data_IF_672241467052
#
_entry.id   IF_672241467052
#
_cell.length_a   1.000
_cell.length_b   1.000
_cell.length_c   1.000
_cell.angle_alpha   90.00
_cell.angle_beta   90.00
_cell.angle_gamma   90.00
#
_symmetry.space_group_name_H-M   'P 1'
#
loop_
_entity.id
_entity.type
_entity.pdbx_description
1 polymer ?
#
# COMPACT_ATOMS: atom_id res chain seq x y z
N UNK A 1 18.11 -8.46 -28.75
CA UNK A 1 18.40 -8.91 -27.02
C UNK A 1 17.45 -8.48 -26.56
N UNK A 2 16.44 -9.38 -26.03
CA UNK A 2 15.31 -9.02 -25.65
C UNK A 2 15.70 -8.98 -24.01
N UNK A 3 14.76 -8.10 -23.24
CA UNK A 3 14.94 -8.08 -21.71
C UNK A 3 14.95 -9.43 -21.35
N UNK A 4 15.84 -9.31 -20.23
CA UNK A 4 15.54 -10.34 -19.56
C UNK A 4 14.27 -10.38 -18.76
N UNK A 5 13.87 -11.80 -18.89
CA UNK A 5 12.79 -12.08 -17.79
C UNK A 5 13.14 -12.41 -16.47
N UNK A 6 13.31 -11.56 -15.34
CA UNK A 6 14.08 -11.38 -14.37
C UNK A 6 12.39 -11.00 -13.46
N UNK A 7 11.76 -10.29 -13.47
CA UNK A 7 10.53 -9.27 -12.66
C UNK A 7 9.51 -10.68 -12.87
N UNK A 8 9.33 -11.65 -12.77
CA UNK A 8 8.02 -12.20 -12.55
C UNK A 8 8.22 -12.57 -10.88
N UNK A 9 8.36 -12.19 -10.17
CA UNK A 9 8.27 -12.30 -8.63
C UNK A 9 6.99 -11.56 -7.88
N UNK A 10 6.90 -11.86 -6.62
CA UNK A 10 6.41 -11.70 -5.46
C UNK A 10 7.28 -10.12 -5.23
N UNK A 11 6.77 -9.23 -4.81
CA UNK A 11 7.40 -8.02 -3.96
C UNK A 11 6.51 -8.08 -2.96
N UNK A 12 7.75 -7.41 -1.74
CA UNK A 12 7.32 -7.09 -0.32
C UNK A 12 7.25 -5.48 -0.01
N UNK A 13 6.68 -4.96 -0.86
CA UNK A 13 6.39 -3.49 -0.47
C UNK A 13 5.83 -3.23 1.11
N UNK A 14 6.90 -2.47 2.10
CA UNK A 14 6.68 -1.83 3.54
C UNK A 14 6.38 -0.24 3.17
N UNK A 15 5.12 -0.01 3.91
CA UNK A 15 4.55 1.79 3.92
C UNK A 15 4.07 1.94 5.52
N UNK A 16 4.44 3.01 5.27
CA UNK A 16 4.12 3.77 6.46
C UNK A 16 2.86 5.00 6.68
N UNK A 17 1.56 4.52 7.32
CA UNK A 17 0.53 5.50 6.76
C UNK A 17 0.62 6.33 8.52
N UNK A 18 0.89 7.76 7.57
CA UNK A 18 0.58 9.24 8.86
C UNK A 18 -0.49 9.35 8.39
N UNK A 19 -0.86 10.02 9.53
CA UNK A 19 -2.11 11.68 9.54
C UNK A 19 -1.47 12.42 9.73
N UNK A 20 -2.26 13.57 9.27
CA UNK A 20 -2.65 15.27 9.68
C UNK A 20 -2.61 15.47 11.02
N UNK A 21 -4.02 14.75 11.60
CA UNK A 21 -4.15 14.81 12.90
C UNK A 21 -4.24 13.45 13.71
N UNK A 22 -3.92 13.29 14.61
CA UNK A 22 -3.63 11.91 14.86
C UNK A 22 -5.22 11.42 15.30
N UNK A 23 -5.21 10.25 15.45
CA UNK A 23 -6.53 9.33 14.67
C UNK A 23 -7.10 9.31 16.26
N UNK A 24 -8.45 9.52 16.95
CA UNK A 24 -8.84 9.21 18.01
C UNK A 24 -9.11 7.13 18.08
N UNK A 25 -9.39 6.96 17.20
CA UNK A 25 -9.66 5.77 17.14
C UNK A 25 -8.42 4.95 16.81
N UNK A 26 -8.29 3.28 17.38
CA UNK A 26 -6.87 2.38 17.37
C UNK A 26 -7.24 2.59 16.05
N UNK A 27 -5.84 1.90 15.63
CA UNK A 27 -5.36 2.36 13.66
C UNK A 27 -5.16 1.04 13.80
N UNK A 28 -5.42 -0.27 13.45
CA UNK A 28 -5.21 -1.83 13.85
C UNK A 28 -5.27 -1.71 12.29
N UNK A 29 -4.85 -3.52 12.27
CA UNK A 29 -4.82 -4.66 10.72
C UNK A 29 -5.87 -4.13 9.77
N UNK A 30 -6.94 -4.31 10.17
CA UNK A 30 -8.58 -4.60 9.46
C UNK A 30 -8.37 -2.60 8.51
N UNK A 31 -8.59 -1.81 9.60
CA UNK A 31 -8.41 -0.39 9.26
C UNK A 31 -7.55 0.27 8.27
N UNK A 32 -6.09 -0.36 8.29
CA UNK A 32 -5.41 -0.62 7.58
C UNK A 32 -5.20 -1.16 5.93
N UNK A 33 -6.09 -2.18 6.07
CA UNK A 33 -6.53 -3.32 5.06
C UNK A 33 -7.68 -2.11 4.10
N UNK A 34 -8.49 -1.87 5.07
CA UNK A 34 -9.86 -0.83 4.23
C UNK A 34 -9.12 0.25 4.02
N UNK A 35 -8.04 1.03 4.34
CA UNK A 35 -7.60 2.39 3.50
C UNK A 35 -6.62 1.61 2.26
N UNK A 36 -5.82 0.96 2.22
CA UNK A 36 -5.33 -0.09 1.09
C UNK A 36 -5.85 -0.19 0.10
N UNK A 37 -7.25 -0.75 0.41
CA UNK A 37 -8.32 -1.52 -0.75
C UNK A 37 -9.39 -0.15 -1.15
N UNK A 38 -9.51 0.84 0.03
CA UNK A 38 -9.94 1.98 -0.77
C UNK A 38 -8.94 3.07 -1.94
N UNK A 39 -7.52 3.20 -1.21
CA UNK A 39 -6.90 4.10 -1.57
C UNK A 39 -6.60 3.36 -3.44
N UNK A 40 -6.46 1.81 -3.37
CA UNK A 40 -6.03 1.03 -4.99
C UNK A 40 -7.53 1.50 -5.80
N UNK A 41 -8.78 0.71 -4.97
CA UNK A 41 -9.73 0.92 -6.06
C UNK A 41 -9.94 2.55 -6.34
N UNK A 42 -10.17 3.84 -5.46
CA UNK A 42 -10.29 4.57 -5.44
C UNK A 42 -9.80 5.28 -6.80
N UNK A 43 -8.72 5.37 -6.54
CA UNK A 43 -7.32 5.57 -7.90
C UNK A 43 -7.59 4.57 -9.58
N UNK A 44 -7.62 3.10 -9.30
CA UNK A 44 -7.79 2.24 -10.18
C UNK A 44 -8.72 1.78 -10.73
N UNK A 45 -9.92 1.82 -9.78
CA UNK A 45 -11.09 1.07 -10.39
C UNK A 45 -10.92 0.31 -9.84
N UNK A 46 -11.84 -1.24 -10.29
CA UNK A 46 -12.41 -2.41 -9.90
C UNK A 46 -11.14 -3.32 -10.78
N UNK A 47 -10.74 -3.05 -11.60
CA UNK A 47 -9.84 -4.40 -12.09
C UNK A 47 -8.54 -4.47 -11.67
N UNK A 48 -8.52 -4.06 -10.92
CA UNK A 48 -7.03 -3.85 -10.12
C UNK A 48 -6.26 -4.94 -9.98
N UNK A 49 -5.02 -5.19 -10.33
CA UNK A 49 -4.12 -6.26 -9.77
C UNK A 49 -4.15 -6.70 -8.36
N UNK A 50 -4.14 -8.29 -8.42
CA UNK A 50 -4.41 -8.91 -7.05
C UNK A 50 -2.83 -8.45 -6.07
N UNK A 51 -3.54 -8.33 -5.10
CA UNK A 51 -2.52 -7.87 -3.89
C UNK A 51 -2.85 -8.90 -2.76
N UNK A 52 -1.77 -8.93 -1.76
CA UNK A 52 -2.11 -9.36 -0.42
C UNK A 52 -1.66 -8.33 0.59
N UNK A 53 -2.36 -8.01 1.82
CA UNK A 53 -2.10 -7.25 2.88
C UNK A 53 -1.25 -8.23 4.10
N UNK A 54 0.28 -7.75 4.44
CA UNK A 54 0.88 -8.74 5.35
C UNK A 54 0.77 -8.28 6.81
N UNK A 55 1.66 -7.84 6.88
CA UNK A 55 1.25 -7.54 8.45
C UNK A 55 1.46 -5.73 9.15
N UNK A 56 0.98 -5.65 10.11
CA UNK A 56 0.79 -3.86 10.51
C UNK A 56 1.37 -3.51 11.87
N UNK A 57 2.41 -3.12 11.89
CA UNK A 57 2.41 -2.51 13.29
C UNK A 57 1.70 -1.53 13.52
N UNK A 58 0.29 -1.45 14.60
CA UNK A 58 0.00 -0.44 14.94
C UNK A 58 0.92 0.92 15.46
N UNK A 59 1.72 0.54 16.34
CA UNK A 59 2.80 1.09 16.99
C UNK A 59 3.27 2.82 16.13
N UNK A 60 4.35 1.92 15.21
CA UNK A 60 5.14 2.58 14.21
C UNK A 60 4.21 2.63 12.58
N UNK A 61 3.34 2.28 12.53
CA UNK A 61 2.06 2.44 11.39
C UNK A 61 2.88 2.15 10.37
N UNK A 62 3.53 0.96 10.13
CA UNK A 62 4.18 0.36 8.94
C UNK A 62 3.29 -0.55 9.08
N UNK A 63 2.91 -1.18 7.49
CA UNK A 63 2.30 -2.10 6.84
C UNK A 63 2.93 -2.66 5.32
N UNK A 64 2.93 -3.81 5.69
CA UNK A 64 3.36 -4.65 4.22
C UNK A 64 2.64 -5.28 3.31
N UNK A 65 2.51 -5.00 1.82
CA UNK A 65 1.77 -5.04 0.65
C UNK A 65 2.41 -6.12 -0.09
N UNK A 66 2.18 -7.47 -0.35
CA UNK A 66 2.63 -8.28 -1.53
C UNK A 66 2.13 -8.16 -2.65
N UNK A 67 2.81 -8.17 -3.78
CA UNK A 67 2.08 -8.48 -4.92
C UNK A 67 3.17 -8.35 -6.34
N UNK A 68 3.05 -8.87 -7.08
CA UNK A 68 3.74 -9.56 -8.74
C UNK A 68 4.46 -7.99 -8.80
N UNK A 69 5.80 -8.06 -8.94
CA UNK A 69 6.77 -6.90 -9.28
C UNK A 69 6.19 -5.60 -10.56
N UNK A 70 5.51 -6.74 -11.49
CA UNK A 70 5.00 -5.51 -12.55
C UNK A 70 4.23 -4.29 -12.15
N UNK A 71 3.45 -4.78 -11.25
CA UNK A 71 2.40 -3.66 -10.30
C UNK A 71 2.70 -3.20 -9.40
N UNK A 72 3.90 -3.10 -8.64
CA UNK A 72 4.58 -2.65 -7.74
C UNK A 72 4.41 -1.21 -8.23
N UNK A 73 4.86 -0.48 -9.15
CA UNK A 73 4.73 0.89 -9.32
C UNK A 73 3.32 1.34 -9.77
N UNK A 74 2.45 0.66 -9.87
CA UNK A 74 1.26 1.20 -9.95
C UNK A 74 0.73 1.26 -8.55
N UNK A 75 0.68 0.33 -8.12
CA UNK A 75 0.47 0.30 -6.06
C UNK A 75 0.67 1.51 -5.82
N UNK A 76 1.81 1.97 -6.12
CA UNK A 76 2.84 3.08 -4.97
C UNK A 76 2.04 4.36 -5.49
N UNK A 77 1.62 4.40 -7.29
CA UNK A 77 1.38 5.55 -7.27
C UNK A 77 -0.42 5.69 -6.61
N UNK A 78 -0.89 4.97 -6.88
CA UNK A 78 -2.39 4.85 -5.71
C UNK A 78 -2.35 5.54 -4.12
N UNK A 79 -1.48 5.15 -3.85
CA UNK A 79 -1.33 5.37 -2.39
C UNK A 79 -0.38 7.01 -2.65
N UNK A 80 0.20 7.39 -3.24
CA UNK A 80 0.97 8.07 -3.21
C UNK A 80 -0.32 9.17 -3.63
N UNK A 81 -1.31 9.12 -4.71
CA UNK A 81 -2.24 9.86 -5.13
C UNK A 81 -3.30 10.43 -3.99
N UNK A 82 -4.04 9.07 -2.96
CA UNK A 82 -5.24 8.96 -2.62
C UNK A 82 -5.35 9.81 -1.39
N UNK A 83 -4.54 10.13 -0.45
CA UNK A 83 -4.32 11.77 0.29
C UNK A 83 -5.53 11.88 1.32
N UNK A 84 -6.64 11.13 1.12
CA UNK A 84 -7.81 11.47 1.75
C UNK A 84 -8.35 10.43 2.40
N UNK A 85 -8.56 9.87 3.38
CA UNK A 85 -9.34 8.81 3.65
C UNK A 85 -10.61 8.98 4.91
N UNK A 86 -11.80 9.00 4.15
CA UNK A 86 -12.97 10.00 5.41
C UNK A 86 -13.19 11.33 5.63
N UNK A 87 -12.80 12.12 5.01
CA UNK A 87 -12.19 13.46 5.27
C UNK A 87 -10.96 13.79 6.18
N UNK A 88 -10.32 12.50 6.38
CA UNK A 88 -8.70 12.80 7.09
C UNK A 88 -8.23 12.76 5.94
N UNK A 89 -7.09 13.59 6.13
CA UNK A 89 -5.76 13.77 5.39
C UNK A 89 -4.81 12.96 5.88
N UNK A 90 -4.31 12.20 5.09
CA UNK A 90 -3.23 10.98 5.26
C UNK A 90 -2.23 11.23 4.40
N UNK A 91 -0.78 10.42 4.71
CA UNK A 91 0.06 10.07 3.75
C UNK A 91 0.45 8.55 3.93
N UNK A 92 1.18 7.94 2.90
CA UNK A 92 2.22 6.99 2.76
C UNK A 92 3.25 7.13 2.18
N UNK A 93 3.84 6.47 3.32
CA UNK A 93 5.52 6.70 3.13
C UNK A 93 6.00 5.38 2.55
N UNK A 94 6.74 5.79 1.56
CA UNK A 94 7.45 4.53 0.81
C UNK A 94 8.55 3.92 1.84
N UNK A 95 8.97 2.68 2.78
CA UNK A 95 9.98 2.60 3.56
C UNK A 95 10.71 1.59 3.10
N UNK A 96 10.44 0.73 2.62
CA UNK A 96 11.68 -0.16 1.83
C UNK A 96 10.62 -1.14 0.93
N UNK A 97 11.50 -2.01 -0.01
CA UNK A 97 10.93 -3.31 -1.03
C UNK A 97 11.84 -3.99 0.12
N UNK A 98 11.33 -5.15 -0.37
CA UNK A 98 11.94 -6.94 -0.51
C UNK A 98 11.21 -7.78 -1.49
N UNK A 99 12.45 -8.73 -2.03
CA UNK A 99 12.25 -9.69 -2.89
C UNK A 99 11.64 -10.79 -2.02
N UNK A 100 10.57 -11.58 -2.26
CA UNK A 100 10.28 -12.58 -1.52
C UNK A 100 10.62 -14.34 -1.93
#
# INVERSE_FOLDING_TARGET
>A
MAPKAKEQGLRELTVKLEYEREPKDRIDLETFKSIISAAYIYVLGQTVPSYTIGSFDEKTRKGTIVMNAEHLNILWAALSIYGNHFGQKIAFHYFSIKEE
#
